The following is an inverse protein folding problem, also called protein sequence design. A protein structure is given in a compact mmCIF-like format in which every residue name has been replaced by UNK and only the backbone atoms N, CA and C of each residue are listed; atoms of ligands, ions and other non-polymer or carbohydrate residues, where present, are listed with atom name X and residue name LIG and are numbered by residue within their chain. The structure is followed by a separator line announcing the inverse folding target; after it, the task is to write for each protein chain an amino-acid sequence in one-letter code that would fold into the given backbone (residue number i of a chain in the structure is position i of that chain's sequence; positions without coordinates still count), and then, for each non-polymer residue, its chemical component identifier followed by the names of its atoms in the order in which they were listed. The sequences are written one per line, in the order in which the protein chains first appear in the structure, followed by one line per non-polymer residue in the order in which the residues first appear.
data_IF_265839745788
#
_entry.id   IF_265839745788
#
_cell.length_a   1.000
_cell.length_b   1.000
_cell.length_c   1.000
_cell.angle_alpha   90.00
_cell.angle_beta   90.00
_cell.angle_gamma   90.00
#
_symmetry.space_group_name_H-M   'P 1'
#
loop_
_entity.id
_entity.type
_entity.pdbx_description
1 polymer ?
#
# COMPACT_ATOMS: atom_id res chain seq x y z
N UNK A 1 8.66 13.81 8.42
CA UNK A 1 8.41 12.58 8.34
C UNK A 1 7.76 11.54 7.31
N UNK A 2 8.18 11.35 6.91
CA UNK A 2 7.48 10.11 5.58
C UNK A 2 7.55 8.71 6.20
N UNK A 3 6.07 8.24 5.10
CA UNK A 3 5.66 7.14 5.89
C UNK A 3 6.92 5.89 5.33
N UNK A 4 7.51 5.71 4.16
CA UNK A 4 8.19 5.21 3.25
C UNK A 4 9.85 5.45 3.08
N UNK A 5 10.62 3.93 3.24
CA UNK A 5 11.99 4.99 2.69
C UNK A 5 11.64 4.44 1.86
N UNK A 6 12.61 5.12 0.83
CA UNK A 6 13.12 5.31 -0.90
C UNK A 6 12.95 4.55 -1.38
N UNK A 7 13.62 2.86 -1.25
CA UNK A 7 13.21 1.49 -1.35
C UNK A 7 11.74 0.89 -1.60
N UNK A 8 11.20 1.61 -0.41
CA UNK A 8 9.71 0.92 -0.14
C UNK A 8 9.14 1.80 -1.08
N UNK A 9 8.96 2.87 -1.32
CA UNK A 9 8.19 3.91 -2.10
C UNK A 9 8.72 3.31 -3.88
N UNK A 10 10.31 2.89 -4.08
CA UNK A 10 10.24 2.87 -5.51
C UNK A 10 10.06 1.41 -6.04
N UNK A 11 10.04 0.22 -5.00
CA UNK A 11 8.93 -0.99 -5.18
C UNK A 11 7.73 -0.38 -5.57
N UNK A 12 7.08 0.19 -4.39
CA UNK A 12 5.54 0.46 -5.14
C UNK A 12 4.87 1.38 -5.81
N UNK A 13 6.12 2.22 -6.75
CA UNK A 13 5.84 3.11 -7.52
C UNK A 13 5.65 1.70 -8.73
N UNK A 14 6.70 0.73 -8.77
CA UNK A 14 7.29 -0.03 -9.90
C UNK A 14 5.96 -1.27 -9.85
N UNK A 15 5.17 -1.24 -8.79
CA UNK A 15 4.02 -2.46 -8.48
C UNK A 15 3.04 -1.50 -9.36
N UNK A 16 2.97 -0.39 -9.15
CA UNK A 16 1.63 0.31 -9.38
C UNK A 16 2.03 0.53 -11.37
N UNK A 17 3.05 0.99 -11.80
CA UNK A 17 3.44 1.12 -13.48
C UNK A 17 2.68 -0.48 -13.89
N UNK A 18 2.91 -1.76 -13.43
CA UNK A 18 2.95 -3.09 -13.53
C UNK A 18 1.25 -3.17 -13.40
N UNK A 19 0.68 -2.98 -12.62
CA UNK A 19 -0.79 -2.68 -12.63
C UNK A 19 -1.79 -1.82 -13.67
N UNK A 20 -0.75 -0.78 -14.17
CA UNK A 20 -1.36 0.31 -14.70
C UNK A 20 -1.17 0.29 -16.27
N UNK A 21 0.01 -0.97 -16.95
CA UNK A 21 -0.03 -1.72 -17.58
C UNK A 21 -1.04 -2.80 -18.29
N UNK A 22 -1.28 -3.04 -16.95
CA UNK A 22 -2.56 -4.91 -17.26
C UNK A 22 -1.95 -5.51 -16.99
N UNK A 23 -0.52 -5.73 -16.43
CA UNK A 23 -0.01 -7.11 -15.93
C UNK A 23 -0.95 -7.88 -14.83
N UNK A 24 -1.04 -9.21 -14.90
CA UNK A 24 -1.97 -9.64 -13.76
C UNK A 24 -0.82 -10.23 -12.79
N UNK A 25 -0.13 -9.35 -12.23
CA UNK A 25 0.80 -9.55 -11.14
C UNK A 25 -0.17 -9.50 -9.62
N UNK A 26 0.77 -10.44 -9.06
CA UNK A 26 0.39 -10.65 -7.31
C UNK A 26 1.48 -10.28 -6.70
N UNK A 27 1.75 -8.77 -6.53
CA UNK A 27 2.76 -8.38 -5.60
C UNK A 27 2.79 -8.67 -4.09
N UNK A 28 4.40 -9.14 -3.63
CA UNK A 28 4.87 -8.81 -2.14
C UNK A 28 4.03 -8.05 -1.58
N UNK A 29 3.41 -7.73 -0.41
CA UNK A 29 3.45 -6.50 0.50
C UNK A 29 4.45 -5.91 0.77
N UNK A 30 4.62 -4.52 0.79
CA UNK A 30 5.77 -3.49 0.80
C UNK A 30 6.01 -3.28 2.33
N UNK A 31 4.83 -2.70 2.54
CA UNK A 31 4.35 -2.05 3.72
C UNK A 31 3.71 -2.76 4.35
N UNK A 32 3.63 -2.66 5.84
CA UNK A 32 2.25 -3.18 6.78
C UNK A 32 2.49 -1.80 7.83
N UNK A 33 0.97 -1.40 7.92
CA UNK A 33 0.71 -0.35 8.91
C UNK A 33 -0.81 -1.08 10.04
N UNK A 34 -0.79 -0.41 11.42
CA UNK A 34 -1.32 -1.09 11.99
C UNK A 34 -1.23 -0.08 13.28
N UNK A 35 -2.58 0.56 13.88
CA UNK A 35 -2.80 1.33 15.17
C UNK A 35 -2.56 0.34 15.91
N UNK A 36 -1.44 0.97 17.18
CA UNK A 36 -1.16 0.48 18.55
C UNK A 36 -2.16 0.02 19.24
N UNK A 37 -2.49 0.96 19.37
CA UNK A 37 -4.52 0.71 20.24
C UNK A 37 -5.65 0.77 19.77
N UNK A 38 -5.48 -0.34 18.45
CA UNK A 38 -6.82 -0.78 17.35
C UNK A 38 -6.18 -1.92 16.78
N UNK A 39 -7.94 -2.90 16.27
CA UNK A 39 -7.43 -3.74 15.68
C UNK A 39 -7.58 -3.22 14.26
N UNK A 40 -7.02 -2.11 13.66
CA UNK A 40 -6.54 -1.45 12.24
C UNK A 40 -5.33 -1.80 11.34
N UNK A 41 -5.52 -2.41 10.57
CA UNK A 41 -3.96 -3.08 9.60
C UNK A 41 -4.43 -2.73 8.05
N UNK A 42 -2.91 -2.27 7.98
CA UNK A 42 -3.08 -2.28 6.24
C UNK A 42 -2.03 -2.79 5.74
N UNK A 43 -2.25 -3.26 4.89
CA UNK A 43 -0.77 -4.18 4.04
C UNK A 43 -0.70 -3.60 2.42
N UNK A 44 0.47 -2.86 1.93
CA UNK A 44 -0.26 -2.21 0.65
C UNK A 44 1.51 -2.45 0.17
N UNK A 45 0.66 -2.71 -0.95
CA UNK A 45 1.91 -3.28 -2.30
C UNK A 45 2.02 -2.10 -3.22
N UNK A 46 0.99 -1.51 -3.59
CA UNK A 46 1.12 -0.79 -5.03
C UNK A 46 1.47 0.84 -4.68
N UNK A 47 1.61 1.64 -5.46
CA UNK A 47 1.53 3.36 -5.22
C UNK A 47 1.20 3.75 -6.89
N UNK A 48 0.17 4.87 -6.89
CA UNK A 48 -0.07 5.09 -7.90
C UNK A 48 0.66 6.31 -8.63
N UNK A 49 0.71 6.70 -9.72
CA UNK A 49 2.34 7.83 -10.20
C UNK A 49 2.23 8.98 -9.20
N UNK A 50 1.32 9.72 -8.83
CA UNK A 50 1.70 10.12 -7.53
C UNK A 50 2.45 10.34 -6.55
N UNK A 51 2.33 8.99 -6.26
CA UNK A 51 2.70 8.35 -5.06
C UNK A 51 2.39 8.36 -3.71
N UNK A 52 1.17 8.98 -3.90
CA UNK A 52 0.32 9.66 -2.45
C UNK A 52 -1.18 8.77 -2.60
N UNK A 53 -1.43 7.95 -3.63
CA UNK A 53 -2.47 7.26 -3.10
C UNK A 53 -1.81 5.44 -3.19
N UNK A 54 -1.84 4.92 -2.08
CA UNK A 54 -1.17 3.30 -1.81
C UNK A 54 -2.87 2.64 -2.49
N UNK A 55 -2.24 1.31 -2.82
CA UNK A 55 -3.27 0.01 -2.99
C UNK A 55 -2.95 -0.71 -2.16
N UNK A 56 -3.49 -1.92 -1.83
CA UNK A 56 -3.39 -3.10 -0.62
C UNK A 56 -4.54 -3.81 -0.15
N UNK A 57 -4.56 -4.40 0.64
CA UNK A 57 -5.51 -5.26 1.90
C UNK A 57 -5.62 -4.14 2.94
N UNK A 58 -6.90 -3.99 3.26
CA UNK A 58 -7.09 -2.90 4.31
C UNK A 58 -8.53 -3.66 5.26
N UNK A 59 -8.34 -3.63 6.09
CA UNK A 59 -8.75 -4.08 7.80
C UNK A 59 -9.31 -3.43 8.52
N UNK A 60 -10.63 -3.07 8.84
CA UNK A 60 -10.63 -1.84 9.85
C UNK A 60 -11.29 -2.57 11.37
N UNK A 61 -10.86 -3.53 11.34
CA UNK A 61 -10.77 -4.37 12.64
C UNK A 61 -12.06 -5.27 12.81
N UNK A 62 -12.37 -5.90 11.70
CA UNK A 62 -13.28 -6.78 10.82
C UNK A 62 -12.54 -8.29 11.69
N UNK A 63 -11.22 -8.59 10.82
CA UNK A 63 -10.57 -9.94 10.94
C UNK A 63 -10.75 -10.07 9.25
N UNK A 64 -11.36 -9.28 8.63
CA UNK A 64 -11.74 -9.74 7.29
C UNK A 64 -10.90 -8.73 6.40
N UNK A 65 -9.98 -8.31 5.80
CA UNK A 65 -9.49 -7.47 4.85
C UNK A 65 -9.53 -7.36 3.67
N UNK A 66 -10.29 -6.33 3.35
CA UNK A 66 -10.86 -6.07 1.63
C UNK A 66 -9.70 -5.38 1.06
N UNK A 67 -9.93 -5.18 -0.77
CA UNK A 67 -8.88 -4.76 -1.50
C UNK A 67 -9.63 -3.46 -1.10
N UNK A 68 -8.69 -2.17 -0.66
CA UNK A 68 -8.65 -0.91 -0.54
C UNK A 68 -7.74 0.32 -1.25
N UNK A 69 -7.96 1.24 -1.05
CA UNK A 69 -6.82 2.65 -1.72
C UNK A 69 -6.63 3.35 -0.01
N UNK A 70 -5.42 3.58 -0.13
CA UNK A 70 -5.16 4.48 1.30
C UNK A 70 -4.17 6.02 0.95
N UNK A 71 -4.20 6.74 1.59
CA UNK A 71 -3.75 7.84 1.47
C UNK A 71 -2.45 7.71 2.04
N UNK A 72 -1.12 8.40 1.68
CA UNK A 72 0.20 7.96 2.42
C UNK A 72 0.70 8.83 2.00
N UNK A 73 1.75 9.84 2.95
CA UNK A 73 2.46 10.82 3.26
C UNK A 73 3.65 10.18 2.48
N UNK A 74 4.12 10.85 1.05
CA UNK A 74 5.71 10.43 0.50
C UNK A 74 6.72 11.24 0.39
N UNK A 75 6.27 12.34 0.54
CA UNK A 75 7.04 13.51 0.28
C UNK A 75 6.90 14.85 1.03
#
# INVERSE_FOLDING_TARGET
MFLLTEEQRTQMLSNGAARTRGEHTDPYPVLKLYTPDGDLSWVLSELDVDGDLAYGLIDVGTGFPELGLGRVNTN
#
